data_IF_758072135236
#
_entry.id   IF_758072135236
#
_cell.length_a   1.000
_cell.length_b   1.000
_cell.length_c   1.000
_cell.angle_alpha   90.00
_cell.angle_beta   90.00
_cell.angle_gamma   90.00
#
_symmetry.space_group_name_H-M   'P 1'
#
loop_
_entity.id
_entity.type
_entity.pdbx_description
1 polymer ?
#
# COMPACT_ATOMS: atom_id res chain seq x y z
N UNK A 1 15.17 -12.57 7.08
CA UNK A 1 14.39 -12.12 5.81
C UNK A 1 13.63 -11.31 6.27
N UNK A 2 13.37 -10.35 5.13
CA UNK A 2 12.63 -9.15 5.40
C UNK A 2 11.13 -9.12 4.44
N UNK A 3 10.08 -9.93 4.75
CA UNK A 3 9.02 -9.86 3.21
C UNK A 3 8.19 -8.45 3.20
N UNK A 4 7.65 -8.66 1.81
CA UNK A 4 6.58 -7.33 1.82
C UNK A 4 5.57 -7.48 3.05
N UNK A 5 4.93 -8.12 3.39
CA UNK A 5 4.42 -8.07 4.01
C UNK A 5 4.36 -7.72 5.89
N UNK A 6 6.10 -7.75 5.98
CA UNK A 6 6.74 -7.05 7.24
C UNK A 6 6.86 -5.79 7.08
N UNK A 7 7.13 -5.17 5.60
CA UNK A 7 7.38 -3.66 5.40
C UNK A 7 5.95 -3.41 5.56
N UNK A 8 4.94 -3.70 5.24
CA UNK A 8 3.67 -3.27 5.08
C UNK A 8 3.14 -3.30 6.86
N UNK A 9 3.06 -4.20 7.37
CA UNK A 9 2.81 -4.20 9.16
C UNK A 9 3.90 -3.36 10.21
N UNK A 10 5.12 -2.86 9.19
CA UNK A 10 5.65 -1.90 10.28
C UNK A 10 5.29 -0.21 9.63
N UNK A 11 4.81 -0.01 8.14
CA UNK A 11 4.76 1.19 8.13
C UNK A 11 3.37 1.56 8.54
N UNK A 12 1.96 0.56 8.94
CA UNK A 12 1.21 0.22 9.47
C UNK A 12 1.02 0.62 10.95
N UNK A 13 2.34 -0.37 11.58
CA UNK A 13 2.17 0.07 13.10
C UNK A 13 3.12 1.78 13.26
N UNK A 14 3.76 1.96 12.47
CA UNK A 14 4.51 3.29 12.52
C UNK A 14 3.07 4.78 12.59
N UNK A 15 2.42 4.29 11.92
CA UNK A 15 0.79 5.50 11.75
C UNK A 15 -0.22 4.88 12.53
N UNK A 16 0.17 3.93 13.92
CA UNK A 16 -1.31 3.41 14.42
C UNK A 16 -1.98 2.66 14.01
N UNK A 17 -2.31 2.06 12.44
CA UNK A 17 -3.09 1.05 11.95
C UNK A 17 -2.53 -0.19 12.21
N UNK A 18 -3.68 -0.81 12.52
CA UNK A 18 -3.79 -2.34 12.17
C UNK A 18 -3.43 -3.00 10.96
N UNK A 19 -3.01 -4.22 11.02
CA UNK A 19 -3.26 -5.22 9.27
C UNK A 19 -5.01 -5.26 9.43
N UNK A 20 -5.73 -5.27 10.65
CA UNK A 20 -6.93 -5.70 9.37
C UNK A 20 -7.30 -3.87 9.36
N UNK A 21 -7.09 -3.09 9.93
CA UNK A 21 -7.72 -1.50 9.65
C UNK A 21 -7.19 -1.73 7.91
N UNK A 22 -5.81 -1.98 7.21
CA UNK A 22 -6.02 -2.18 5.86
C UNK A 22 -6.31 -2.35 5.04
N UNK A 23 -6.84 -4.08 5.99
CA UNK A 23 -8.20 -4.83 5.28
C UNK A 23 -9.96 -3.74 4.97
N UNK A 24 -9.99 -3.21 5.73
CA UNK A 24 -10.90 -2.04 6.00
C UNK A 24 -10.35 -1.10 4.99
N UNK A 25 -9.94 -0.88 4.92
CA UNK A 25 -9.39 0.57 3.80
C UNK A 25 -9.73 -0.40 2.09
N UNK A 26 -9.14 -1.64 1.74
CA UNK A 26 -9.26 -2.41 0.96
C UNK A 26 -10.69 -2.70 0.76
N UNK A 27 -11.62 -2.42 1.31
CA UNK A 27 -12.75 -2.91 1.35
C UNK A 27 -12.98 -4.68 1.39
N UNK A 28 -12.06 -5.60 2.12
CA UNK A 28 -12.11 -6.62 1.73
C UNK A 28 -12.25 -7.20 3.50
N UNK A 29 -12.19 -8.58 3.34
CA UNK A 29 -12.13 -9.56 4.72
C UNK A 29 -10.43 -9.34 5.28
N UNK A 30 -10.33 -9.60 6.40
CA UNK A 30 -8.87 -10.03 7.04
C UNK A 30 -8.48 -11.01 6.35
N UNK A 31 -9.33 -12.17 6.16
CA UNK A 31 -9.13 -13.35 5.57
C UNK A 31 -8.49 -13.34 4.53
N UNK A 32 -9.25 -12.27 3.78
CA UNK A 32 -8.64 -12.46 2.62
C UNK A 32 -7.25 -11.70 2.15
N UNK A 33 -6.94 -10.65 2.89
CA UNK A 33 -5.61 -10.19 3.00
C UNK A 33 -4.51 -11.15 3.55
N UNK A 34 -4.99 -11.66 4.66
CA UNK A 34 -4.17 -12.80 4.92
C UNK A 34 -3.55 -13.68 4.04
N UNK A 35 -4.80 -13.91 2.94
CA UNK A 35 -4.11 -15.05 1.79
C UNK A 35 -3.66 -14.38 0.78
N UNK A 36 -3.56 -12.71 0.30
CA UNK A 36 -2.66 -12.13 -0.09
C UNK A 36 -1.19 -12.15 0.37
N UNK A 37 -1.06 -11.65 2.27
CA UNK A 37 0.30 -11.97 2.50
C UNK A 37 0.54 -13.57 2.62
N UNK A 38 0.03 -14.18 2.13
CA UNK A 38 0.78 -16.10 2.58
C UNK A 38 1.47 -15.81 0.97
N UNK A 39 0.42 -15.84 -0.27
CA UNK A 39 0.71 -15.59 -1.64
C UNK A 39 1.71 -14.53 -1.95
N UNK A 40 2.19 -13.42 -1.64
CA UNK A 40 2.52 -12.28 -1.86
C UNK A 40 2.11 -11.66 -2.78
N UNK A 41 0.78 -11.76 -3.23
CA UNK A 41 0.30 -11.30 -3.97
C UNK A 41 -0.85 -9.93 -3.77
N UNK A 42 -0.12 -8.96 -3.62
CA UNK A 42 -0.17 -7.58 -3.63
C UNK A 42 -0.52 -7.13 -4.67
N UNK A 43 -1.41 -6.42 -5.29
CA UNK A 43 -1.35 -5.52 -6.25
C UNK A 43 -1.13 -3.91 -5.83
N UNK A 44 -0.82 -3.33 -7.57
CA UNK A 44 -0.21 -1.94 -7.00
C UNK A 44 -1.24 -0.90 -6.76
N UNK A 45 -2.83 -1.45 -6.62
CA UNK A 45 -3.82 -1.05 -6.10
C UNK A 45 -3.67 -0.68 -4.34
N UNK A 46 -3.34 -1.76 -3.59
CA UNK A 46 -3.12 -2.07 -2.71
C UNK A 46 -2.24 -1.20 -1.75
N UNK A 47 -0.91 -1.12 -2.55
CA UNK A 47 -0.34 -0.38 -2.19
C UNK A 47 -0.61 1.55 -2.19
N UNK A 48 -1.32 1.46 -3.03
CA UNK A 48 -2.09 3.15 -3.29
C UNK A 48 -2.77 3.22 -1.80
N UNK A 49 -3.61 2.02 -1.75
CA UNK A 49 -4.99 2.23 -0.35
C UNK A 49 -3.63 2.62 0.78
N UNK A 50 -2.50 2.08 0.78
CA UNK A 50 -2.12 2.22 1.90
C UNK A 50 -1.26 3.30 2.06
N UNK A 51 -1.17 3.76 1.35
CA UNK A 51 -0.39 4.92 1.03
C UNK A 51 -1.58 5.95 1.87
N UNK A 52 -2.60 5.75 0.95
CA UNK A 52 -3.90 6.70 1.62
C UNK A 52 -4.13 6.68 3.10
N UNK A 53 -4.10 5.68 3.69
CA UNK A 53 -4.27 5.28 4.71
C UNK A 53 -3.52 5.51 6.07
N UNK A 54 -1.82 5.46 5.39
CA UNK A 54 -0.90 6.07 5.87
C UNK A 54 -0.53 7.65 6.01
N UNK A 55 -1.24 8.19 5.50
CA UNK A 55 -1.21 9.73 4.94
C UNK A 55 0.47 9.76 4.44
N UNK A 56 0.56 8.91 3.37
CA UNK A 56 1.96 8.74 2.50
C UNK A 56 1.61 8.35 0.81
N UNK A 57 2.45 8.56 -0.14
CA UNK A 57 2.09 8.23 -1.53
C UNK A 57 3.28 6.94 -1.58
N UNK A 58 2.67 6.20 -2.72
CA UNK A 58 3.58 5.04 -3.70
C UNK A 58 3.96 5.61 -4.07
N UNK A 59 5.51 6.18 -4.60
CA UNK A 59 6.72 7.23 -5.31
C UNK A 59 7.62 5.86 -6.02
N UNK A 60 7.84 6.93 -7.29
CA UNK A 60 9.09 6.11 -7.30
C UNK A 60 10.44 7.26 -7.35
N UNK A 61 11.11 6.77 -6.24
CA UNK A 61 11.98 7.80 -6.31
C UNK A 61 13.50 7.67 -6.92
N UNK A 62 14.66 8.23 -7.98
CA UNK A 62 15.87 8.24 -8.44
C UNK A 62 16.34 8.12 -7.00
N UNK A 63 17.00 6.74 -6.78
CA UNK A 63 18.26 6.55 -6.05
C UNK A 63 19.54 7.65 -6.26
N UNK A 64 19.86 7.98 -7.31
CA UNK A 64 20.85 8.45 -7.48
C UNK A 64 21.04 10.33 -6.94
N UNK A 65 19.65 10.69 -7.47
CA UNK A 65 19.51 12.74 -7.32
C UNK A 65 18.62 12.52 -5.97
N UNK A 66 18.03 11.44 -5.49
CA UNK A 66 16.90 11.33 -4.56
C UNK A 66 15.87 11.75 -4.55
N UNK A 67 15.15 12.42 -5.72
CA UNK A 67 14.12 13.33 -6.38
C UNK A 67 13.12 11.62 -6.29
N UNK A 68 11.50 12.24 -5.57
CA UNK A 68 10.33 11.85 -6.08
C UNK A 68 9.81 11.88 -7.64
N UNK A 69 10.23 10.86 -8.39
CA UNK A 69 9.97 11.28 -9.87
C UNK A 69 8.17 11.62 -10.25
N UNK A 70 7.76 10.63 -9.78
CA UNK A 70 6.41 10.15 -9.81
C UNK A 70 6.20 9.24 -8.48
N UNK A 71 4.33 10.27 -8.20
CA UNK A 71 3.56 9.38 -7.00
C UNK A 71 2.41 9.33 -7.28
N UNK A 72 1.13 7.97 -6.99
CA UNK A 72 0.47 7.30 -7.02
C UNK A 72 -0.27 7.54 -5.99
N UNK A 73 -1.37 8.33 -6.53
CA UNK A 73 -2.62 8.55 -5.18
C UNK A 73 -3.71 7.75 -5.71
N UNK A 74 -5.02 8.08 -4.54
CA UNK A 74 -6.05 7.19 -4.85
C UNK A 74 -6.88 7.77 -6.04
N UNK A 75 -6.68 8.89 -6.47
CA UNK A 75 -7.41 9.74 -7.80
C UNK A 75 -7.20 9.03 -8.57
N UNK A 76 -5.69 8.23 -9.27
CA UNK A 76 -5.30 7.42 -10.28
C UNK A 76 -5.95 6.41 -10.06
N UNK A 77 -6.72 5.91 -9.50
CA UNK A 77 -7.59 4.58 -9.36
C UNK A 77 -9.00 4.60 -10.21
N UNK A 78 -8.91 6.32 -10.48
CA UNK A 78 -9.83 6.46 -11.24
C UNK A 78 -9.84 6.37 -12.70
N UNK A 79 -10.71 5.57 -13.43
CA UNK A 79 -10.76 5.40 -14.71
C UNK A 79 -11.22 6.67 -15.24
N UNK A 80 -10.51 7.41 -15.33
CA UNK A 80 -10.33 7.90 -16.88
C UNK A 80 -11.39 7.90 -17.86
N UNK A 81 -12.61 8.71 -18.05
CA UNK A 81 -13.17 8.53 -19.20
C UNK A 81 -12.61 9.20 -20.67
N UNK A 82 -11.46 8.36 -20.84
CA UNK A 82 -10.46 9.10 -21.99
C UNK A 82 -11.02 7.88 -23.34
#
# INVERSE_FOLDING_TARGET
MVTITSKIKSVLSRYGFSFADYARQLNIFPQTLNNKAKKNAYKVQDLIELGDLTHTELCLRDLETKEVIMTFKKSDLEIGND
#
